data_IF_565944970486
#
_entry.id   IF_565944970486
#
_cell.length_a   1.000
_cell.length_b   1.000
_cell.length_c   1.000
_cell.angle_alpha   90.00
_cell.angle_beta   90.00
_cell.angle_gamma   90.00
#
_symmetry.space_group_name_H-M   'P 1'
#
loop_
_entity.id
_entity.type
_entity.pdbx_description
1 polymer ?
#
# COMPACT_ATOMS: atom_id res chain seq x y z
N UNK A 1 1.68 8.14 -8.87
CA UNK A 1 3.03 7.85 -7.27
C UNK A 1 3.80 8.90 -7.32
N UNK A 2 4.72 9.42 -8.42
CA UNK A 2 5.18 10.48 -8.08
C UNK A 2 5.37 12.00 -7.93
N UNK A 3 4.03 12.13 -7.85
CA UNK A 3 3.75 13.33 -7.26
C UNK A 3 2.76 13.39 -5.69
N UNK A 4 2.49 12.08 -5.58
CA UNK A 4 2.16 11.75 -3.81
C UNK A 4 2.79 10.95 -3.23
N UNK A 5 3.84 11.41 -2.51
CA UNK A 5 5.20 10.83 -2.13
C UNK A 5 4.05 9.74 -0.42
N UNK A 6 3.12 10.50 -0.07
CA UNK A 6 2.68 9.83 1.29
C UNK A 6 2.02 8.27 0.86
N UNK A 7 1.95 8.32 -0.61
CA UNK A 7 1.68 6.60 -0.90
C UNK A 7 2.99 5.62 -0.42
N UNK A 8 3.46 5.75 -0.54
CA UNK A 8 4.68 4.96 -0.47
C UNK A 8 5.32 4.95 1.35
N UNK A 9 5.13 5.99 1.99
CA UNK A 9 5.10 6.08 3.43
C UNK A 9 4.37 5.40 3.80
N UNK A 10 2.86 5.34 3.31
CA UNK A 10 1.83 4.75 4.35
C UNK A 10 2.07 3.03 3.72
N UNK A 11 2.72 2.84 2.56
CA UNK A 11 3.00 1.18 2.91
C UNK A 11 3.90 0.71 3.34
N UNK A 12 5.05 1.09 3.42
CA UNK A 12 6.17 0.93 4.41
C UNK A 12 5.71 1.46 5.62
N UNK A 13 5.15 2.21 6.21
CA UNK A 13 4.92 1.71 7.85
C UNK A 13 3.84 0.59 7.98
N UNK A 14 2.94 0.55 7.00
CA UNK A 14 1.70 -0.51 7.38
C UNK A 14 2.89 -1.95 7.34
N UNK A 15 3.93 -1.78 6.84
CA UNK A 15 4.66 -3.22 6.83
C UNK A 15 5.93 -3.12 7.73
N UNK A 16 6.09 -1.78 8.17
CA UNK A 16 7.10 -1.54 9.97
C UNK A 16 6.04 -2.10 11.00
N UNK A 17 4.90 -1.45 11.04
CA UNK A 17 3.61 -1.85 12.32
C UNK A 17 3.39 -3.15 12.06
N UNK A 18 2.94 -3.74 11.25
CA UNK A 18 2.61 -5.08 10.81
C UNK A 18 4.19 -5.58 11.13
N UNK A 19 5.13 -5.27 11.66
CA UNK A 19 6.60 -6.63 11.40
C UNK A 19 7.24 -7.36 10.24
N UNK A 20 6.80 -6.97 9.35
CA UNK A 20 7.00 -7.19 7.99
C UNK A 20 8.43 -6.87 7.63
N UNK A 21 9.11 -7.87 7.33
CA UNK A 21 10.61 -7.36 6.10
C UNK A 21 10.68 -6.99 5.08
N UNK A 22 10.66 -6.44 4.47
CA UNK A 22 10.91 -5.93 3.12
C UNK A 22 11.86 -6.30 2.54
N UNK A 23 12.22 -7.33 1.80
CA UNK A 23 13.37 -7.71 0.82
C UNK A 23 14.41 -7.37 -0.11
N UNK A 24 12.78 -6.95 -1.02
CA UNK A 24 13.24 -6.16 -1.95
C UNK A 24 11.81 -5.14 -2.27
N UNK A 25 12.21 -3.88 -3.16
CA UNK A 25 11.12 -3.06 -3.70
C UNK A 25 11.29 -2.73 -4.74
N UNK A 26 10.70 -2.97 -5.83
CA UNK A 26 10.33 -2.43 -7.36
C UNK A 26 9.05 -1.58 -7.29
N UNK A 27 9.51 -0.50 -8.32
CA UNK A 27 8.51 0.51 -8.69
C UNK A 27 8.52 1.06 -9.92
N UNK A 28 7.22 1.53 -10.34
CA UNK A 28 6.50 2.08 -11.47
C UNK A 28 6.15 3.50 -10.82
N UNK A 29 5.61 3.75 -11.83
CA UNK A 29 4.68 5.68 -12.37
C UNK A 29 3.38 5.12 -11.10
N UNK A 30 2.87 3.57 -11.14
CA UNK A 30 1.63 3.15 -10.97
C UNK A 30 1.15 2.34 -9.96
N UNK A 31 2.56 1.61 -9.38
CA UNK A 31 2.87 0.49 -8.93
C UNK A 31 4.25 0.32 -7.85
N UNK A 32 4.15 0.12 -6.52
CA UNK A 32 5.00 -0.64 -5.81
C UNK A 32 4.55 -2.24 -5.86
N UNK A 33 5.78 -2.47 -5.69
CA UNK A 33 6.19 -4.26 -5.60
C UNK A 33 7.18 -4.76 -5.09
N UNK A 34 6.60 -5.44 -3.60
CA UNK A 34 7.45 -5.96 -2.45
C UNK A 34 7.46 -7.27 -2.66
N UNK A 35 8.75 -7.59 -2.39
CA UNK A 35 8.91 -8.58 -1.87
C UNK A 35 8.81 -9.40 -0.26
N UNK A 36 8.52 -10.00 -0.09
CA UNK A 36 8.30 -10.84 1.36
C UNK A 36 8.57 -12.01 1.59
N UNK A 37 9.25 -12.67 3.05
CA UNK A 37 8.67 -13.69 3.32
C UNK A 37 7.60 -14.70 2.79
N UNK A 38 7.44 -15.60 2.43
CA UNK A 38 5.94 -16.35 2.31
C UNK A 38 5.37 -16.84 3.70
N UNK A 39 5.80 -16.83 4.51
CA UNK A 39 4.89 -16.51 6.13
C UNK A 39 4.70 -15.23 6.38
N UNK A 40 4.92 -14.91 5.81
CA UNK A 40 4.15 -13.24 5.69
C UNK A 40 3.42 -12.40 5.19
N UNK A 41 3.09 -13.41 3.97
CA UNK A 41 2.35 -13.14 2.77
C UNK A 41 1.34 -12.62 3.12
N UNK A 42 0.32 -13.44 3.85
CA UNK A 42 -1.35 -12.80 4.27
C UNK A 42 -0.87 -11.82 5.41
N UNK A 43 -0.28 -11.78 6.13
CA UNK A 43 -0.20 -10.50 7.35
C UNK A 43 0.30 -8.86 6.04
N UNK A 44 0.92 -9.58 4.89
CA UNK A 44 1.39 -8.23 4.22
C UNK A 44 0.16 -8.21 3.40
N UNK A 45 -0.55 -8.88 2.59
CA UNK A 45 -1.49 -8.29 2.06
C UNK A 45 -2.88 -7.56 2.76
N UNK A 46 -3.10 -8.43 4.24
CA UNK A 46 -3.95 -7.62 5.01
C UNK A 46 -3.46 -6.64 5.33
N UNK A 47 -2.45 -6.28 5.91
CA UNK A 47 -1.88 -4.70 6.34
C UNK A 47 -1.88 -3.87 5.49
N UNK A 48 -1.52 -4.26 4.42
CA UNK A 48 -1.43 -3.36 2.83
C UNK A 48 -2.86 -3.22 2.43
N UNK A 49 -4.17 -3.71 2.41
CA UNK A 49 -5.49 -3.43 2.05
C UNK A 49 -6.47 -2.48 3.45
N UNK A 50 -5.38 -3.12 4.78
CA UNK A 50 -6.22 -1.88 5.67
C UNK A 50 -5.79 -0.75 5.59
N UNK A 51 -4.32 -0.55 5.59
CA UNK A 51 -3.80 0.48 5.09
C UNK A 51 -4.04 1.67 4.23
N UNK A 52 -4.77 0.97 3.00
CA UNK A 52 -4.98 1.89 2.07
C UNK A 52 -7.29 1.58 1.74
N UNK A 53 -7.41 0.94 3.27
CA UNK A 53 -9.01 0.91 3.52
C UNK A 53 -10.02 0.31 2.38
N UNK A 54 -9.47 -0.76 2.08
CA UNK A 54 -9.29 -1.61 0.60
C UNK A 54 -9.99 -3.09 1.11
N UNK A 55 -10.31 -3.05 2.47
CA UNK A 55 -11.31 -3.89 3.36
C UNK A 55 -12.24 -3.24 3.84
N UNK A 56 -13.07 -2.14 3.43
CA UNK A 56 -14.25 -2.24 3.59
C UNK A 56 -15.25 -2.34 3.03
N UNK A 57 -16.26 -2.73 3.06
CA UNK A 57 -17.88 -3.67 2.58
C UNK A 57 -18.36 -2.48 1.96
N UNK A 58 -17.97 -1.37 1.72
CA UNK A 58 -17.79 0.14 0.73
C UNK A 58 -17.07 -0.16 0.23
N UNK A 59 -17.08 -0.40 -1.05
CA UNK A 59 -16.62 0.09 -2.52
C UNK A 59 -17.02 1.70 -2.97
N UNK A 60 -16.57 2.48 -2.02
CA UNK A 60 -16.31 3.96 -2.27
C UNK A 60 -15.09 3.80 -2.78
N UNK A 61 -14.70 4.17 -3.96
CA UNK A 61 -13.89 4.34 -5.28
C UNK A 61 -13.42 6.12 -4.20
N UNK A 62 -12.27 6.14 -3.37
CA UNK A 62 -12.58 7.55 -2.79
C UNK A 62 -11.19 8.13 -4.03
N UNK A 63 -11.71 8.80 -4.89
CA UNK A 63 -11.06 9.63 -5.75
C UNK A 63 -9.97 10.78 -5.49
N UNK A 64 -8.78 10.53 -5.56
CA UNK A 64 -7.78 11.61 -5.04
C UNK A 64 -7.12 11.93 -5.77
N UNK A 65 -7.99 12.55 -7.34
CA UNK A 65 -7.88 13.28 -8.10
C UNK A 65 -8.83 13.84 -8.78
N UNK A 66 -9.22 15.17 -7.68
CA UNK A 66 -10.59 15.67 -7.94
C UNK A 66 -10.34 17.59 -8.22
N UNK A 67 -9.26 18.24 -8.42
CA UNK A 67 -9.50 19.56 -9.14
C UNK A 67 -10.46 20.07 -9.81
N UNK A 68 -11.61 19.94 -10.28
CA UNK A 68 -12.28 20.64 -11.14
C UNK A 68 -11.74 22.21 -11.33
N UNK A 69 -11.37 21.94 -12.04
CA UNK A 69 -11.02 23.03 -13.63
C UNK A 69 -11.21 22.57 -15.13
#
# INVERSE_FOLDING_TARGET
MRSHPGISATLFGAMSDAGINIEMITTSEIRISILCRESDLDRAVQAAHTAFNLDSDQVEAVVYGGSGR
#
